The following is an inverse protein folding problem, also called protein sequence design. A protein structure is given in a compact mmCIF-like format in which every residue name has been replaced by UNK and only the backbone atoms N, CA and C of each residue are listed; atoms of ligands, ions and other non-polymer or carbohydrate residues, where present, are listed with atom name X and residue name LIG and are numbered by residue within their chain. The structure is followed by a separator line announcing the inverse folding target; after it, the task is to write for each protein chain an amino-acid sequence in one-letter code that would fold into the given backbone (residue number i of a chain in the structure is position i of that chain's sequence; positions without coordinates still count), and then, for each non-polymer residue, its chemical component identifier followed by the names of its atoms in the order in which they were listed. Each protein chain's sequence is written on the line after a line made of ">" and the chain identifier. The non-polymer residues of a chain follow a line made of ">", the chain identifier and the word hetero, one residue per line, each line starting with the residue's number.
data_IF_855414521535
#
_entry.id   IF_855414521535
#
_cell.length_a   1.000
_cell.length_b   1.000
_cell.length_c   1.000
_cell.angle_alpha   90.00
_cell.angle_beta   90.00
_cell.angle_gamma   90.00
#
_symmetry.space_group_name_H-M   'P 1'
#
loop_
_entity.id
_entity.type
_entity.pdbx_description
1 polymer ?
#
# COMPACT_ATOMS: atom_id res chain seq x y z
N UNK A 1 -21.30 -56.95 -36.36
CA UNK A 1 -20.49 -57.19 -35.35
C UNK A 1 -20.37 -58.00 -34.17
N UNK A 2 -19.21 -58.11 -33.73
CA UNK A 2 -18.87 -59.18 -32.72
C UNK A 2 -19.11 -58.30 -31.17
N UNK A 3 -19.88 -58.85 -30.27
CA UNK A 3 -19.84 -58.43 -28.73
C UNK A 3 -18.86 -58.02 -28.00
N UNK A 4 -17.45 -58.01 -29.15
CA UNK A 4 -15.65 -57.39 -28.60
C UNK A 4 -15.69 -55.82 -28.76
N UNK A 5 -16.38 -55.62 -29.78
CA UNK A 5 -16.11 -54.04 -30.55
C UNK A 5 -17.69 -53.22 -29.92
N UNK A 6 -18.11 -53.98 -29.05
CA UNK A 6 -19.48 -52.92 -28.70
C UNK A 6 -18.60 -52.29 -27.00
N UNK A 7 -17.77 -53.43 -26.44
CA UNK A 7 -17.42 -53.23 -25.17
C UNK A 7 -16.18 -51.99 -25.33
N UNK A 8 -15.31 -52.30 -26.52
CA UNK A 8 -14.28 -51.53 -26.81
C UNK A 8 -14.75 -50.18 -27.26
N UNK A 9 -16.02 -50.04 -27.69
CA UNK A 9 -16.49 -48.38 -28.32
C UNK A 9 -16.88 -47.59 -26.47
N UNK A 10 -17.96 -48.19 -25.98
CA UNK A 10 -18.50 -47.92 -24.49
C UNK A 10 -16.90 -47.47 -23.86
N UNK A 11 -15.68 -48.68 -23.99
CA UNK A 11 -14.45 -48.02 -22.95
C UNK A 11 -13.95 -46.87 -23.41
N UNK A 12 -13.47 -46.47 -24.52
CA UNK A 12 -13.13 -45.09 -25.18
C UNK A 12 -14.30 -44.27 -25.29
N UNK A 13 -15.54 -44.34 -25.35
CA UNK A 13 -16.22 -43.18 -24.56
C UNK A 13 -16.17 -42.49 -23.23
N UNK A 14 -16.18 -43.97 -22.78
CA UNK A 14 -15.67 -43.32 -20.94
C UNK A 14 -14.77 -42.78 -20.32
N UNK A 15 -13.34 -43.63 -21.34
CA UNK A 15 -12.03 -42.56 -21.15
C UNK A 15 -11.90 -40.97 -21.24
N UNK A 16 -13.09 -41.01 -22.50
CA UNK A 16 -13.02 -39.96 -23.55
C UNK A 16 -13.91 -38.45 -22.39
N UNK A 17 -14.62 -39.03 -22.14
CA UNK A 17 -15.92 -37.89 -21.06
C UNK A 17 -15.27 -38.32 -19.55
N UNK A 18 -14.15 -38.86 -19.25
CA UNK A 18 -13.65 -38.82 -17.83
C UNK A 18 -12.09 -37.58 -18.39
N UNK A 19 -11.43 -37.75 -19.06
CA UNK A 19 -10.53 -37.08 -19.56
C UNK A 19 -10.97 -35.62 -19.97
N UNK A 20 -12.37 -35.36 -20.35
CA UNK A 20 -12.97 -34.21 -20.54
C UNK A 20 -13.61 -33.28 -19.38
N UNK A 21 -13.59 -34.22 -18.15
CA UNK A 21 -14.26 -34.22 -16.78
C UNK A 21 -13.42 -33.12 -15.98
N UNK A 22 -11.92 -33.97 -16.70
CA UNK A 22 -10.86 -33.46 -15.38
C UNK A 22 -10.29 -32.28 -16.29
N UNK A 23 -10.77 -31.86 -16.91
CA UNK A 23 -9.86 -30.83 -17.89
C UNK A 23 -11.17 -29.51 -17.52
N UNK A 24 -11.36 -29.33 -16.34
CA UNK A 24 -12.28 -28.20 -16.13
C UNK A 24 -10.95 -27.64 -15.28
N UNK A 25 -9.88 -26.83 -16.35
CA UNK A 25 -9.14 -25.95 -15.72
C UNK A 25 -10.07 -24.91 -14.70
N UNK A 26 -8.98 -25.50 -13.12
CA UNK A 26 -9.09 -24.78 -11.92
C UNK A 26 -9.94 -23.34 -12.20
N UNK A 27 -10.97 -23.00 -12.47
CA UNK A 27 -11.25 -21.46 -12.57
C UNK A 27 -10.82 -20.96 -11.66
N UNK A 28 -9.99 -20.39 -11.42
CA UNK A 28 -9.25 -19.80 -9.67
C UNK A 28 -10.35 -18.53 -9.86
N UNK A 29 -11.27 -18.73 -8.84
CA UNK A 29 -12.19 -17.81 -7.98
C UNK A 29 -11.17 -16.57 -7.71
N UNK A 30 -11.90 -15.42 -8.58
CA UNK A 30 -10.95 -14.63 -8.59
C UNK A 30 -10.70 -13.89 -7.28
N UNK A 31 -9.74 -14.13 -6.82
CA UNK A 31 -10.15 -13.35 -5.07
C UNK A 31 -9.75 -12.16 -5.13
N UNK A 32 -10.66 -11.18 -4.63
CA UNK A 32 -10.88 -10.05 -4.20
C UNK A 32 -10.36 -9.53 -2.67
N UNK A 33 -8.90 -9.65 -3.02
CA UNK A 33 -8.32 -9.00 -1.89
C UNK A 33 -8.53 -7.96 -1.58
N UNK A 34 -8.35 -7.18 -0.60
CA UNK A 34 -8.24 -5.74 -0.20
C UNK A 34 -7.47 -4.99 1.84
N UNK A 35 -7.29 -4.07 1.70
CA UNK A 35 -6.42 -3.28 2.58
C UNK A 35 -7.08 -2.59 3.70
N UNK A 36 -6.54 -2.86 4.61
CA UNK A 36 -7.23 -1.65 6.47
C UNK A 36 -6.36 -0.59 6.71
N UNK A 37 -7.16 0.37 6.74
CA UNK A 37 -6.25 1.34 7.72
C UNK A 37 -6.70 1.55 8.99
N UNK A 38 -6.04 1.46 9.87
CA UNK A 38 -6.72 1.79 11.63
C UNK A 38 -5.21 2.86 11.95
N UNK A 39 -6.24 3.04 13.09
CA UNK A 39 -6.16 4.48 13.28
C UNK A 39 -4.86 6.29 12.64
N UNK A 40 -5.85 5.66 11.24
CA UNK A 40 -5.20 6.46 9.72
C UNK A 40 -5.82 6.71 8.81
N UNK A 41 -5.75 7.86 8.38
CA UNK A 41 -6.26 8.33 7.41
C UNK A 41 -5.75 7.50 5.68
N UNK A 42 -6.59 7.50 4.68
CA UNK A 42 -5.65 7.18 3.41
C UNK A 42 -5.54 8.64 2.42
N UNK A 43 -4.67 9.23 2.34
CA UNK A 43 -4.44 10.29 1.07
C UNK A 43 -3.62 9.80 0.37
N UNK A 44 -4.01 10.62 -1.36
CA UNK A 44 -3.73 10.26 -2.58
C UNK A 44 -3.93 11.03 -3.21
N UNK A 45 -2.72 11.35 -4.43
CA UNK A 45 -2.40 12.67 -4.89
C UNK A 45 -1.54 13.53 -4.40
N UNK A 46 -1.43 14.29 -5.50
CA UNK A 46 0.22 15.37 -5.23
C UNK A 46 1.46 15.04 -5.80
N UNK A 47 2.39 15.58 -5.33
CA UNK A 47 3.74 15.28 -6.03
C UNK A 47 4.88 15.37 -4.79
N UNK A 48 5.94 14.63 -4.59
CA UNK A 48 6.74 15.33 -4.27
C UNK A 48 7.49 16.17 -4.19
N UNK A 49 8.03 16.82 -3.68
CA UNK A 49 9.02 18.12 -3.39
C UNK A 49 10.40 17.97 -4.27
N UNK A 50 11.12 18.04 -5.19
CA UNK A 50 12.23 17.91 -5.87
C UNK A 50 13.08 19.04 -6.37
N UNK A 51 13.07 20.33 -5.90
CA UNK A 51 13.20 21.20 -6.63
C UNK A 51 12.39 22.68 -6.38
N UNK A 52 12.96 23.59 -7.24
CA UNK A 52 12.18 25.27 -6.98
C UNK A 52 10.92 24.87 -7.99
N UNK A 53 10.38 24.51 -8.97
CA UNK A 53 9.46 24.19 -9.65
C UNK A 53 8.60 22.54 -8.88
N UNK A 54 8.51 22.46 -7.80
CA UNK A 54 8.31 21.04 -7.25
C UNK A 54 6.79 21.07 -7.06
N UNK A 55 5.89 20.13 -6.97
CA UNK A 55 4.41 19.88 -6.88
C UNK A 55 3.79 20.58 -7.79
N UNK A 56 4.60 21.13 -8.99
CA UNK A 56 4.24 21.54 -10.03
C UNK A 56 2.78 20.33 -10.70
N UNK A 57 1.47 20.72 -10.69
CA UNK A 57 0.72 19.91 -11.75
C UNK A 57 0.73 19.76 -12.82
N UNK A 58 1.61 20.06 -13.35
CA UNK A 58 2.11 19.56 -14.74
C UNK A 58 3.43 18.94 -15.01
N UNK A 59 3.95 18.83 -13.51
CA UNK A 59 4.97 17.64 -13.69
C UNK A 59 4.62 16.29 -13.74
N UNK A 60 5.17 15.82 -14.79
CA UNK A 60 5.16 13.47 -14.69
C UNK A 60 5.02 13.23 -13.55
N UNK A 61 5.76 13.60 -12.54
CA UNK A 61 5.66 13.16 -11.24
C UNK A 61 4.48 12.82 -10.48
N UNK A 62 3.42 14.40 -10.84
CA UNK A 62 2.48 14.53 -10.04
C UNK A 62 1.10 13.69 -10.40
N UNK A 63 0.80 13.15 -9.09
CA UNK A 63 -0.38 12.22 -9.47
C UNK A 63 -1.90 13.19 -9.09
N UNK A 64 -2.44 13.39 -9.94
CA UNK A 64 -3.66 14.39 -9.98
C UNK A 64 -4.31 13.47 -11.31
N UNK A 65 -5.35 13.57 -11.15
CA UNK A 65 -6.61 13.19 -12.38
C UNK A 65 -6.92 14.38 -13.55
N UNK A 66 -6.85 13.61 -14.71
CA UNK A 66 -6.98 15.05 -15.72
C UNK A 66 -8.80 15.49 -15.42
N UNK A 67 -8.63 17.01 -15.03
CA UNK A 67 -9.86 17.37 -14.84
C UNK A 67 -10.69 18.00 -16.30
N UNK A 68 -9.97 18.02 -17.86
CA UNK A 68 -9.95 18.67 -18.56
C UNK A 68 -10.98 17.55 -19.76
N UNK A 69 -11.99 17.27 -19.57
CA UNK A 69 -13.26 16.57 -20.18
C UNK A 69 -12.85 15.91 -21.27
N UNK A 70 -11.88 15.05 -21.81
CA UNK A 70 -11.18 14.48 -23.21
C UNK A 70 -10.62 13.42 -23.26
N UNK A 71 -10.09 13.19 -21.92
CA UNK A 71 -9.31 12.15 -21.57
C UNK A 71 -10.51 11.00 -21.17
N UNK A 72 -10.24 9.42 -21.65
CA UNK A 72 -11.13 8.80 -20.61
C UNK A 72 -11.52 8.49 -19.46
N UNK A 73 -11.95 7.43 -19.24
CA UNK A 73 -12.14 6.89 -17.41
C UNK A 73 -10.49 7.04 -16.95
N UNK A 74 -9.25 6.41 -17.83
CA UNK A 74 -8.03 6.27 -17.22
C UNK A 74 -7.55 7.17 -16.35
N UNK A 75 -7.91 8.34 -16.69
CA UNK A 75 -7.07 9.86 -16.62
C UNK A 75 -7.24 10.08 -15.16
N UNK A 76 -8.95 9.46 -14.55
CA UNK A 76 -9.22 10.07 -13.08
C UNK A 76 -8.95 8.52 -12.21
N UNK A 77 -8.16 8.14 -12.17
CA UNK A 77 -7.78 6.93 -11.22
C UNK A 77 -6.51 7.90 -11.06
N UNK A 78 -5.64 8.96 -11.59
CA UNK A 78 -3.95 9.07 -11.22
C UNK A 78 -4.87 10.23 -9.83
N UNK A 79 -3.93 9.71 -8.88
CA UNK A 79 -4.36 10.16 -7.39
C UNK A 79 -5.13 9.85 -6.47
N UNK A 80 -6.14 8.24 -7.08
CA UNK A 80 -6.79 8.13 -6.86
C UNK A 80 -6.73 6.93 -5.41
N UNK A 81 -8.01 6.32 -5.20
CA UNK A 81 -7.65 4.93 -4.62
C UNK A 81 -8.85 4.32 -5.03
N UNK A 82 -7.91 2.97 -5.50
CA UNK A 82 -8.65 1.60 -5.75
C UNK A 82 -8.42 0.77 -4.61
N UNK A 83 -9.55 -0.25 -4.14
CA UNK A 83 -9.54 -1.30 -3.59
C UNK A 83 -11.10 -2.55 -3.72
N UNK A 84 -11.44 -2.77 -3.21
CA UNK A 84 -12.55 -3.99 -3.15
C UNK A 84 -13.38 -4.07 -2.03
N UNK A 85 -14.47 -3.34 -1.67
CA UNK A 85 -15.60 -3.30 -0.79
C UNK A 85 -17.09 -3.59 -1.23
N UNK A 86 -17.67 -4.49 -0.06
CA UNK A 86 -19.24 -4.57 -0.23
C UNK A 86 -19.60 -3.95 0.20
N UNK A 87 -20.92 -3.32 0.06
CA UNK A 87 -22.15 -3.07 0.52
C UNK A 87 -23.27 -3.62 0.97
N UNK A 88 -23.69 -3.99 1.87
CA UNK A 88 -25.67 -4.54 2.33
C UNK A 88 -25.83 -3.73 2.79
N UNK A 89 -26.61 -3.00 1.74
CA UNK A 89 -27.67 -2.32 1.16
C UNK A 89 -29.25 -2.62 2.59
N UNK A 90 -29.27 -3.48 2.89
CA UNK A 90 -30.49 -3.87 4.23
C UNK A 90 -29.68 -3.48 5.37
N UNK A 91 -28.54 -3.72 6.05
CA UNK A 91 -27.61 -3.72 6.67
C UNK A 91 -26.75 -1.98 7.22
N UNK A 92 -27.19 -1.60 5.78
CA UNK A 92 -26.38 -0.47 5.62
C UNK A 92 -24.84 -0.27 5.91
N UNK A 93 -24.23 -1.46 5.98
CA UNK A 93 -22.37 -2.11 6.34
C UNK A 93 -21.97 -1.88 5.52
N UNK A 94 -20.68 -1.30 5.43
CA UNK A 94 -19.86 -2.00 4.44
C UNK A 94 -18.65 -3.04 4.91
N UNK A 95 -18.50 -3.80 4.04
CA UNK A 95 -17.08 -4.90 4.40
C UNK A 95 -15.99 -4.62 3.48
N UNK A 96 -14.40 -5.00 3.53
CA UNK A 96 -13.55 -4.93 2.77
C UNK A 96 -12.60 -3.70 2.57
N UNK A 97 -11.99 -3.29 1.85
CA UNK A 97 -11.29 -1.88 1.64
C UNK A 97 -11.77 -0.99 2.69
N UNK A 98 -10.73 -0.19 3.44
CA UNK A 98 -11.57 0.91 4.23
C UNK A 98 -10.35 1.51 4.92
N UNK A 99 -10.78 2.77 5.63
CA UNK A 99 -9.55 3.54 6.37
C UNK A 99 -10.78 4.00 7.76
N UNK A 100 -10.04 3.93 9.30
CA UNK A 100 -11.23 4.18 10.38
C UNK A 100 -11.02 5.77 10.39
N UNK A 101 -10.53 6.74 9.91
CA UNK A 101 -10.83 7.99 10.09
C UNK A 101 -11.25 8.70 8.89
N UNK A 102 -10.60 8.73 7.73
CA UNK A 102 -11.19 9.56 6.01
C UNK A 102 -10.30 8.99 5.26
N UNK A 103 -10.68 9.22 3.88
CA UNK A 103 -9.96 9.23 2.55
C UNK A 103 -10.22 10.18 1.64
N UNK A 104 -9.22 10.61 1.67
CA UNK A 104 -8.78 12.02 0.75
C UNK A 104 -7.83 11.64 -0.38
N UNK A 105 -8.70 11.94 -1.80
CA UNK A 105 -7.90 11.75 -2.80
C UNK A 105 -8.16 13.08 -4.33
N UNK A 106 -7.34 13.45 -4.84
CA UNK A 106 -7.16 14.41 -5.81
C UNK A 106 -8.29 13.40 -7.01
N UNK A 107 -7.94 12.58 -7.12
CA UNK A 107 -8.14 11.03 -8.20
C UNK A 107 -9.65 10.51 -7.69
N UNK A 108 -9.95 9.69 -8.36
CA UNK A 108 -11.43 8.58 -7.82
C UNK A 108 -11.06 8.46 -6.69
N UNK A 109 -12.18 7.70 -5.55
CA UNK A 109 -11.58 6.31 -5.14
C UNK A 109 -13.62 5.85 -5.21
N UNK A 110 -12.52 4.71 -5.79
CA UNK A 110 -13.79 3.92 -6.53
C UNK A 110 -14.65 3.24 -5.77
N UNK A 111 -16.08 2.97 -6.32
CA UNK A 111 -17.09 2.60 -5.08
C UNK A 111 -18.64 2.24 -6.35
N UNK A 112 -18.87 1.36 -6.38
CA UNK A 112 -20.17 0.58 -6.93
C UNK A 112 -21.19 0.31 -6.05
N UNK A 113 -22.46 1.18 -5.97
CA UNK A 113 -23.60 1.09 -5.86
C UNK A 113 -24.33 0.11 -6.42
N UNK A 114 -24.16 -1.56 -5.62
CA UNK A 114 -24.70 -3.01 -5.29
C UNK A 114 -25.78 -3.44 -6.98
N UNK A 115 -25.20 -2.76 -8.38
CA UNK A 115 -26.32 -3.26 -9.11
C UNK A 115 -25.56 -3.73 -10.51
N UNK A 116 -24.05 -3.74 -10.59
CA UNK A 116 -23.45 -4.31 -11.47
C UNK A 116 -22.25 -5.33 -10.99
N UNK A 117 -22.74 -5.76 -10.09
CA UNK A 117 -22.19 -7.61 -9.42
C UNK A 117 -20.84 -7.44 -9.28
N UNK A 118 -19.78 -6.61 -9.45
CA UNK A 118 -18.22 -6.21 -9.05
C UNK A 118 -18.53 -4.78 -7.60
N UNK A 119 -17.88 -5.79 -7.03
CA UNK A 119 -17.66 -5.29 -5.15
C UNK A 119 -16.46 -4.33 -5.31
N UNK A 120 -16.44 -3.71 -6.11
CA UNK A 120 -15.41 -2.55 -6.07
C UNK A 120 -15.64 -1.18 -5.23
N UNK A 121 -14.78 -1.07 -3.95
CA UNK A 121 -14.98 0.09 -3.27
C UNK A 121 -13.66 0.18 -2.42
N UNK A 122 -13.97 1.74 -1.26
CA UNK A 122 -13.37 1.94 -0.20
C UNK A 122 -13.73 2.41 0.81
N UNK A 123 -13.91 1.93 1.70
CA UNK A 123 -15.16 2.75 2.50
C UNK A 123 -14.34 3.38 3.94
N UNK A 124 -15.46 4.16 4.50
CA UNK A 124 -14.79 4.93 5.74
C UNK A 124 -15.78 4.49 6.78
N UNK A 125 -15.80 4.35 8.58
CA UNK A 125 -16.22 4.21 9.53
C UNK A 125 -17.17 2.84 8.98
N UNK A 126 -18.13 2.61 10.52
CA UNK A 126 -18.79 1.07 10.48
C UNK A 126 -19.61 1.10 9.56
N UNK A 127 -20.78 2.37 9.38
CA UNK A 127 -21.96 2.38 8.92
C UNK A 127 -21.90 3.25 8.25
N UNK A 128 -22.73 3.66 6.91
CA UNK A 128 -22.98 4.29 5.38
C UNK A 128 -21.82 4.68 4.87
N UNK A 129 -21.91 4.41 3.54
CA UNK A 129 -20.87 4.21 2.65
C UNK A 129 -19.96 5.66 2.60
N UNK A 130 -20.55 6.79 2.90
CA UNK A 130 -20.68 8.07 2.74
C UNK A 130 -19.88 9.27 3.28
N UNK A 131 -19.49 9.06 4.75
CA UNK A 131 -19.03 10.01 5.90
C UNK A 131 -17.87 10.57 6.09
N UNK A 132 -16.93 10.13 5.50
CA UNK A 132 -15.21 11.00 5.57
C UNK A 132 -14.16 10.39 4.04
N UNK A 133 -15.06 10.38 2.60
CA UNK A 133 -14.72 10.22 1.81
C UNK A 133 -14.73 11.52 1.37
N UNK A 134 -14.10 12.33 0.81
CA UNK A 134 -14.37 14.07 0.47
C UNK A 134 -14.23 13.95 -1.36
N UNK A 135 -15.02 14.44 -1.50
CA UNK A 135 -15.42 14.96 -2.47
C UNK A 135 -16.00 16.22 -3.32
N UNK A 136 -15.42 16.82 -4.19
CA UNK A 136 -16.17 18.36 -4.27
C UNK A 136 -16.82 18.33 -5.40
N UNK A 137 -17.11 17.09 -6.24
CA UNK A 137 -17.86 17.16 -7.66
C UNK A 137 -19.33 16.61 -6.83
N UNK A 138 -20.24 17.10 -7.89
CA UNK A 138 -21.59 16.87 -7.90
C UNK A 138 -21.74 16.29 -9.25
N UNK A 139 -21.15 16.49 -10.06
CA UNK A 139 -21.79 16.41 -11.64
C UNK A 139 -20.95 15.13 -11.86
N UNK A 140 -20.12 14.13 -11.49
CA UNK A 140 -19.79 12.75 -12.15
C UNK A 140 -21.27 12.01 -12.78
N UNK A 141 -21.67 11.85 -13.46
CA UNK A 141 -22.34 11.51 -14.40
C UNK A 141 -22.28 9.81 -14.36
N UNK A 142 -21.40 9.26 -13.27
CA UNK A 142 -21.28 8.08 -13.37
C UNK A 142 -21.12 7.71 -11.92
N UNK A 143 -22.50 7.01 -11.98
CA UNK A 143 -23.07 5.86 -10.65
C UNK A 143 -22.09 4.80 -10.14
N UNK A 144 -20.80 4.94 -9.79
CA UNK A 144 -19.95 3.74 -9.94
C UNK A 144 -18.49 4.37 -9.04
N UNK A 145 -18.47 5.67 -7.93
CA UNK A 145 -17.92 6.11 -7.40
C UNK A 145 -17.98 6.86 -5.94
N UNK A 146 -17.46 6.08 -5.04
CA UNK A 146 -17.55 6.39 -3.79
C UNK A 146 -16.82 7.88 -3.35
N UNK A 147 -16.35 8.11 -3.82
CA UNK A 147 -15.52 10.01 -3.57
C UNK A 147 -14.38 10.61 -4.32
N UNK A 148 -13.59 11.33 -3.33
CA UNK A 148 -12.81 11.43 -4.59
C UNK A 148 -12.84 13.33 -5.71
N UNK A 149 -11.96 13.20 -6.09
CA UNK A 149 -11.95 14.69 -6.92
C UNK A 149 -12.02 15.78 -5.65
N UNK A 150 -11.28 15.91 -4.63
CA UNK A 150 -10.86 17.04 -3.87
C UNK A 150 -10.64 18.24 -4.25
N UNK A 151 -11.46 19.45 -3.67
CA UNK A 151 -10.89 20.95 -4.54
C UNK A 151 -11.68 21.16 -6.07
N UNK A 152 -11.97 19.59 -6.39
CA UNK A 152 -12.35 19.92 -7.64
C UNK A 152 -11.96 20.42 -9.22
N UNK A 153 -10.52 20.53 -9.01
CA UNK A 153 -9.45 21.25 -9.47
C UNK A 153 -8.12 20.79 -9.96
N UNK A 154 -7.20 20.94 -10.09
CA UNK A 154 -5.43 20.50 -9.93
C UNK A 154 -5.42 21.52 -8.90
N UNK A 155 -5.50 21.18 -7.69
CA UNK A 155 -4.47 21.57 -6.62
C UNK A 155 -2.48 21.41 -6.22
N UNK A 156 -2.14 22.43 -5.53
CA UNK A 156 -0.35 21.51 -5.51
C UNK A 156 -0.88 21.33 -3.99
N UNK A 157 -0.63 20.32 -4.17
CA UNK A 157 -0.47 19.05 -3.23
C UNK A 157 1.46 18.60 -3.42
N UNK A 158 1.52 18.97 -2.15
CA UNK A 158 3.59 18.75 -1.89
C UNK A 158 3.21 17.68 -0.54
N UNK A 159 3.87 16.60 -1.43
CA UNK A 159 5.04 15.68 -0.31
C UNK A 159 6.21 16.60 -0.26
N UNK A 160 6.64 16.26 1.25
CA UNK A 160 8.04 17.32 1.40
C UNK A 160 8.89 15.92 0.47
N UNK A 161 10.15 17.00 0.23
CA UNK A 161 11.71 15.91 -0.08
C UNK A 161 12.11 15.49 1.16
N UNK A 162 11.89 14.02 1.20
CA UNK A 162 12.40 13.19 2.69
C UNK A 162 13.81 12.57 2.37
N UNK A 163 14.02 12.64 0.96
CA UNK A 163 15.92 12.41 0.69
C UNK A 163 16.46 13.31 1.33
N UNK A 164 16.01 14.57 1.17
CA UNK A 164 16.96 15.94 0.86
C UNK A 164 16.93 15.81 2.19
N UNK A 165 16.18 15.66 3.39
CA UNK A 165 16.73 15.79 4.60
C UNK A 165 17.48 15.40 5.79
N UNK A 166 18.25 14.27 5.16
CA UNK A 166 19.86 13.58 5.22
C UNK A 166 20.55 14.73 5.81
N UNK A 167 21.21 14.51 6.65
CA UNK A 167 22.03 15.10 7.23
C UNK A 167 23.32 15.40 6.40
N UNK A 168 24.13 16.71 6.61
CA UNK A 168 25.34 16.74 5.70
C UNK A 168 26.32 15.92 5.49
N UNK A 169 26.41 14.55 6.77
CA UNK A 169 27.53 13.30 6.82
C UNK A 169 26.80 12.18 7.48
N UNK A 170 26.10 11.59 6.82
CA UNK A 170 25.43 10.44 6.79
C UNK A 170 26.27 9.45 7.24
N UNK A 171 26.63 8.68 7.93
CA UNK A 171 27.48 7.29 7.73
C UNK A 171 26.77 6.50 6.48
N UNK A 172 27.96 7.14 5.55
CA UNK A 172 27.99 5.77 4.39
C UNK A 172 28.45 4.16 4.89
N UNK A 173 27.43 3.02 4.36
CA UNK A 173 27.41 1.42 4.74
C UNK A 173 27.25 1.20 2.94
N UNK A 174 27.58 -0.16 3.38
CA UNK A 174 27.67 -1.09 1.84
C UNK A 174 26.40 -1.77 1.74
N UNK A 175 25.50 -2.01 2.94
CA UNK A 175 24.61 -2.86 2.45
C UNK A 175 23.91 -2.93 3.86
N UNK A 176 22.64 -3.55 3.81
CA UNK A 176 21.64 -3.12 5.44
C UNK A 176 21.39 -4.43 5.37
N UNK A 177 21.54 -5.65 4.98
CA UNK A 177 21.29 -6.95 5.42
C UNK A 177 21.14 -7.20 6.63
N UNK A 178 21.32 -6.50 8.10
CA UNK A 178 20.87 -6.08 9.03
C UNK A 178 20.63 -5.06 9.53
N UNK A 179 19.59 -4.56 9.56
CA UNK A 179 19.03 -3.20 10.07
C UNK A 179 19.26 -2.98 11.49
N UNK A 180 18.57 -4.30 12.22
CA UNK A 180 18.44 -4.44 13.20
C UNK A 180 20.06 -4.05 14.34
N UNK A 181 21.02 -4.78 13.19
CA UNK A 181 22.40 -4.70 14.19
C UNK A 181 23.63 -2.93 13.88
N UNK A 182 22.19 -2.37 13.37
CA UNK A 182 22.65 -0.93 13.13
C UNK A 182 22.59 -0.24 14.37
N UNK A 183 23.22 0.53 14.45
CA UNK A 183 23.42 1.95 16.02
C UNK A 183 22.60 3.15 15.71
N UNK A 184 21.72 3.37 16.88
CA UNK A 184 21.28 4.94 16.13
C UNK A 184 22.02 5.75 15.41
N UNK A 185 21.36 6.11 14.05
CA UNK A 185 21.88 7.05 13.43
C UNK A 185 21.02 7.22 12.16
N UNK A 186 21.82 7.91 11.04
CA UNK A 186 21.34 8.39 10.05
C UNK A 186 22.60 7.65 8.71
N UNK A 187 22.09 6.60 8.07
CA UNK A 187 22.90 5.77 7.44
C UNK A 187 22.58 5.62 5.77
N UNK A 188 23.51 5.67 4.71
CA UNK A 188 23.60 5.89 3.65
C UNK A 188 24.29 4.86 2.61
N UNK A 189 23.47 4.64 1.47
CA UNK A 189 23.69 3.44 0.73
C UNK A 189 23.38 3.93 -0.38
N UNK A 190 24.51 4.30 -1.43
CA UNK A 190 24.53 4.44 -2.95
C UNK A 190 24.83 3.44 -3.58
N UNK A 191 23.55 2.89 -4.16
CA UNK A 191 22.65 1.77 -4.58
C UNK A 191 22.84 1.95 -6.51
N UNK A 192 23.56 1.38 -7.02
CA UNK A 192 23.56 1.50 -8.49
C UNK A 192 22.30 0.65 -9.54
N UNK A 193 21.98 -0.40 -8.12
CA UNK A 193 20.95 -1.80 -8.45
C UNK A 193 20.13 -1.82 -7.27
N UNK A 194 19.22 -2.97 -7.13
CA UNK A 194 18.68 -3.20 -6.07
C UNK A 194 19.04 -3.91 -4.67
N UNK A 195 18.99 -2.70 -3.63
CA UNK A 195 19.82 -3.30 -2.45
C UNK A 195 18.77 -3.66 -1.94
N UNK A 196 19.56 -4.72 -1.03
CA UNK A 196 18.56 -5.43 0.35
C UNK A 196 18.72 -5.19 1.15
N UNK A 197 17.48 -5.26 1.91
CA UNK A 197 17.59 -4.78 3.44
C UNK A 197 16.90 -5.92 4.11
N UNK A 198 17.32 -6.14 5.30
CA UNK A 198 16.47 -7.21 6.15
C UNK A 198 17.24 -6.94 7.49
N UNK A 199 16.27 -7.74 8.53
CA UNK A 199 16.39 -8.14 10.00
C UNK A 199 16.48 -8.74 10.54
N UNK A 200 17.64 -9.25 10.81
CA UNK A 200 18.12 -10.86 11.38
C UNK A 200 17.43 -11.23 12.94
N UNK A 201 16.58 -9.99 13.73
CA UNK A 201 16.22 -9.66 14.83
C UNK A 201 15.08 -8.45 15.41
N UNK A 202 14.54 -8.63 15.96
CA UNK A 202 13.59 -7.45 15.82
C UNK A 202 14.68 -6.12 16.46
N UNK A 203 14.34 -4.89 15.71
CA UNK A 203 14.56 -3.85 16.52
C UNK A 203 14.83 -3.19 17.24
N UNK A 204 15.96 -3.18 18.26
CA UNK A 204 15.60 -2.81 20.39
C UNK A 204 15.44 -1.72 20.91
N UNK A 205 14.75 -1.79 21.46
CA UNK A 205 14.55 -0.63 22.16
C UNK A 205 15.11 0.45 22.19
N UNK A 206 14.80 2.02 22.24
CA UNK A 206 15.33 3.04 22.14
C UNK A 206 16.29 3.55 20.74
N UNK A 207 16.50 2.58 19.80
CA UNK A 207 17.20 2.76 18.63
C UNK A 207 16.21 3.62 17.96
N UNK A 208 17.19 4.64 16.90
CA UNK A 208 16.52 5.47 16.10
C UNK A 208 17.37 5.08 14.92
N UNK A 209 17.32 4.13 13.91
CA UNK A 209 17.63 3.81 12.93
C UNK A 209 17.19 4.89 11.07
N UNK A 210 17.94 6.10 10.75
CA UNK A 210 16.81 6.57 8.98
C UNK A 210 18.45 5.90 8.30
N UNK A 211 17.39 5.35 7.67
CA UNK A 211 18.75 4.16 6.41
C UNK A 211 17.72 5.08 4.76
N UNK A 212 18.79 5.96 4.23
CA UNK A 212 18.73 6.42 3.06
C UNK A 212 19.60 5.67 2.24
N UNK A 213 18.59 5.29 1.34
CA UNK A 213 19.34 4.56 -0.52
C UNK A 213 18.92 5.31 -1.66
N UNK A 214 20.30 5.60 -2.32
CA UNK A 214 20.13 6.03 -3.35
C UNK A 214 19.81 5.05 -4.24
N UNK A 215 18.73 4.31 -5.20
CA UNK A 215 18.39 3.10 -6.19
C UNK A 215 17.03 2.27 -5.69
N UNK A 216 16.70 1.44 -5.95
CA UNK A 216 16.46 0.07 -5.59
C UNK A 216 16.19 -0.63 -4.02
N UNK A 217 15.52 -0.83 -3.81
CA UNK A 217 15.53 -1.62 -2.10
C UNK A 217 14.03 -2.71 -2.42
N UNK A 218 14.84 -4.04 -2.11
CA UNK A 218 13.93 -5.26 -1.83
C UNK A 218 14.28 -5.42 -0.17
N UNK A 219 13.21 -5.89 0.33
CA UNK A 219 12.80 -5.57 1.82
C UNK A 219 12.51 -7.45 1.67
N UNK A 220 13.68 -7.98 2.21
CA UNK A 220 13.73 -9.56 2.32
C UNK A 220 13.20 -10.66 2.99
N UNK A 221 12.89 -9.59 4.07
CA UNK A 221 12.40 -10.33 5.57
C UNK A 221 11.93 -9.19 6.64
N UNK A 222 11.11 -9.77 7.25
CA UNK A 222 10.13 -8.85 8.32
C UNK A 222 11.06 -7.61 9.14
N UNK A 223 10.88 -6.55 9.38
CA UNK A 223 10.97 -5.83 9.66
C UNK A 223 10.80 -5.32 11.36
N UNK A 224 11.10 -6.07 12.41
CA UNK A 224 9.64 -5.40 13.28
C UNK A 224 10.51 -5.19 14.95
N UNK A 225 10.30 -4.24 15.40
CA UNK A 225 10.86 -3.58 16.60
C UNK A 225 10.43 -4.63 18.05
N UNK A 226 11.44 -4.85 18.78
CA UNK A 226 11.48 -5.47 20.22
C UNK A 226 10.45 -5.11 21.21
N UNK A 227 10.58 -5.58 22.31
CA UNK A 227 10.13 -4.99 23.43
C UNK A 227 10.34 -3.77 23.98
N UNK A 228 9.05 -3.02 23.94
CA UNK A 228 9.29 -1.57 24.73
C UNK A 228 8.15 -1.28 25.16
N UNK A 229 8.30 0.06 25.46
CA UNK A 229 7.17 1.23 26.23
C UNK A 229 7.53 2.43 25.62
N UNK A 230 6.80 3.57 25.99
CA UNK A 230 6.53 4.87 25.79
C UNK A 230 7.30 5.96 25.97
N UNK A 231 8.76 5.46 26.84
CA UNK A 231 10.19 6.22 26.91
C UNK A 231 11.13 6.08 25.65
N UNK A 232 11.31 4.20 25.28
CA UNK A 232 12.16 3.58 24.89
C UNK A 232 11.38 3.38 23.04
N UNK A 233 10.28 3.79 22.88
CA UNK A 233 10.07 3.36 21.07
C UNK A 233 11.39 3.41 20.37
N UNK A 234 11.26 2.10 19.78
CA UNK A 234 12.03 1.91 18.45
C UNK A 234 12.02 2.69 17.89
N UNK A 235 12.42 3.37 16.48
CA UNK A 235 12.01 3.93 15.17
C UNK A 235 13.13 3.53 14.18
N UNK A 236 12.19 2.97 13.02
CA UNK A 236 12.68 2.61 11.87
C UNK A 236 12.24 3.07 11.08
N UNK A 237 13.20 4.31 9.84
CA UNK A 237 12.51 4.74 8.81
C UNK A 237 13.66 4.71 7.43
N UNK A 238 12.85 4.04 6.22
CA UNK A 238 13.53 3.87 5.24
C UNK A 238 12.80 4.77 3.98
N UNK A 239 14.01 5.32 3.52
CA UNK A 239 13.70 6.70 2.25
C UNK A 239 14.16 6.25 1.16
N UNK A 240 13.74 5.65 0.08
CA UNK A 240 14.32 5.10 -1.05
C UNK A 240 14.14 6.20 -2.16
N UNK A 241 15.16 6.65 -2.62
CA UNK A 241 15.23 7.40 -3.77
C UNK A 241 15.08 6.55 -5.09
N UNK A 242 13.69 5.58 -5.50
CA UNK A 242 13.90 4.86 -6.01
C UNK A 242 12.25 3.55 -5.64
N UNK A 243 12.56 2.84 -5.96
CA UNK A 243 11.08 1.71 -5.70
C UNK A 243 11.41 0.62 -4.63
N UNK A 244 10.68 0.47 -4.04
CA UNK A 244 10.88 -0.16 -2.91
C UNK A 244 9.86 -1.83 -3.19
N UNK A 245 10.01 -2.83 -3.07
CA UNK A 245 9.98 -4.04 -3.87
C UNK A 245 9.96 -5.17 -2.12
N UNK A 246 8.88 -5.39 -2.20
CA UNK A 246 8.41 -6.11 -0.45
C UNK A 246 7.78 -7.91 -0.86
N UNK A 247 9.47 -8.32 -0.14
CA UNK A 247 9.04 -9.99 -0.62
C UNK A 247 7.63 -10.38 -0.09
N UNK A 248 7.14 -11.85 -0.24
CA UNK A 248 6.15 -12.48 -0.38
C UNK A 248 5.90 -12.92 0.73
N UNK A 249 7.05 -13.33 2.01
CA UNK A 249 7.20 -14.08 2.75
C UNK A 249 7.56 -13.08 4.18
N UNK A 250 7.71 -11.61 3.80
CA UNK A 250 7.51 -10.69 4.72
C UNK A 250 5.94 -10.58 4.98
N UNK A 251 6.08 -11.02 6.51
CA UNK A 251 4.07 -10.78 7.13
C UNK A 251 4.31 -9.25 8.22
N UNK A 252 5.75 -8.98 8.84
CA UNK A 252 5.76 -7.60 9.36
C UNK A 252 6.30 -6.69 8.95
N UNK A 253 5.53 -5.46 9.14
CA UNK A 253 6.80 -3.98 8.86
C UNK A 253 6.77 -3.19 9.68
N UNK A 254 7.46 -3.01 10.89
CA UNK A 254 7.38 -1.59 11.83
C UNK A 254 8.09 -0.58 11.23
N UNK A 255 7.59 0.42 11.05
CA UNK A 255 8.07 1.89 10.63
C UNK A 255 7.38 2.41 9.85
N UNK A 256 8.44 3.48 9.47
CA UNK A 256 8.07 4.48 7.66
C UNK A 256 8.88 4.12 7.10
N UNK A 257 8.05 3.76 5.54
CA UNK A 257 8.66 3.52 4.18
C UNK A 257 8.41 4.88 2.90
N UNK A 258 9.14 4.83 2.95
CA UNK A 258 9.36 6.16 1.82
C UNK A 258 9.70 5.84 0.95
N UNK A 259 9.31 5.55 -0.94
CA UNK A 259 9.22 5.32 -2.08
C UNK A 259 9.27 6.94 -2.59
N UNK A 260 10.39 7.49 -2.62
CA UNK A 260 10.28 8.91 -3.35
C UNK A 260 10.63 8.86 -4.64
N UNK A 261 10.03 9.67 -5.73
CA UNK A 261 10.93 9.59 -7.20
C UNK A 261 12.08 9.99 -7.31
N UNK A 262 12.92 9.12 -7.91
CA UNK A 262 14.17 9.51 -8.41
C UNK A 262 14.17 10.48 -10.23
N UNK A 263 14.77 11.39 -10.15
CA UNK A 263 14.95 12.08 -11.31
C UNK A 263 14.91 11.23 -12.89
N UNK A 264 15.51 9.65 -12.31
CA UNK A 264 16.09 9.23 -13.47
C UNK A 264 16.28 7.61 -12.75
N UNK A 265 15.28 6.84 -12.87
CA UNK A 265 14.41 6.92 -13.79
C UNK A 265 13.12 7.18 -13.65
N UNK A 266 12.26 8.39 -14.18
CA UNK A 266 11.18 8.77 -14.02
C UNK A 266 10.14 7.88 -13.79
N UNK A 267 10.06 6.70 -13.62
CA UNK A 267 9.17 5.76 -13.43
C UNK A 267 9.95 5.17 -11.89
N UNK A 268 10.06 6.08 -10.88
CA UNK A 268 10.22 5.49 -9.73
C UNK A 268 9.46 6.00 -8.54
N UNK A 269 9.42 5.29 -6.98
CA UNK A 269 9.16 6.14 -6.38
C UNK A 269 7.47 5.22 -6.11
N UNK A 270 7.71 3.91 -6.13
CA UNK A 270 6.90 2.94 -6.24
C UNK A 270 7.26 1.76 -5.11
N UNK A 271 5.77 1.46 -4.13
CA UNK A 271 6.26 0.85 -3.12
C UNK A 271 5.25 -0.66 -3.96
N UNK A 272 5.97 -2.32 -3.69
CA UNK A 272 5.20 -3.07 -3.99
C UNK A 272 5.16 -4.10 -2.87
N UNK A 273 3.91 -4.31 -2.15
CA UNK A 273 3.81 -5.36 -1.08
C UNK A 273 4.17 -7.06 -1.16
N UNK A 274 4.27 -7.31 -2.64
CA UNK A 274 4.58 -8.80 -2.56
C UNK A 274 5.49 -8.65 -4.69
N UNK A 275 6.72 -9.01 -4.27
CA UNK A 275 7.68 -8.86 -5.70
C UNK A 275 8.47 -9.64 -5.14
N UNK A 276 9.33 -9.98 -6.19
CA UNK A 276 10.12 -10.36 -6.29
C UNK A 276 11.66 -9.60 -6.57
N UNK A 277 13.18 -9.65 -6.28
CA UNK A 277 13.64 -9.06 -6.49
C UNK A 277 14.52 -8.94 -7.88
N UNK A 278 13.08 -7.92 -8.48
CA UNK A 278 13.68 -7.45 -9.77
C UNK A 278 12.74 -6.13 -10.10
N UNK A 279 12.74 -5.47 -11.51
CA UNK A 279 12.61 -3.94 -11.70
C UNK A 279 11.09 -4.42 -12.31
N UNK A 280 10.80 -5.81 -13.04
CA UNK A 280 9.83 -6.20 -13.78
C UNK A 280 8.89 -6.21 -12.82
N UNK A 281 7.27 -5.57 -13.12
CA UNK A 281 6.47 -5.94 -12.67
C UNK A 281 5.94 -7.24 -12.44
N UNK A 282 4.89 -7.81 -11.13
CA UNK A 282 5.19 -9.46 -10.99
C UNK A 282 4.04 -10.05 -12.11
N UNK A 283 3.88 -11.00 -12.27
CA UNK A 283 3.55 -11.63 -13.63
C UNK A 283 1.81 -12.17 -12.32
N UNK A 284 0.89 -12.11 -13.24
CA UNK A 284 -0.06 -13.34 -12.59
C UNK A 284 0.27 -14.51 -11.91
N UNK A 285 0.74 -15.13 -12.72
CA UNK A 285 1.10 -16.59 -11.90
C UNK A 285 1.80 -16.43 -10.60
N UNK A 286 2.82 -15.64 -10.91
CA UNK A 286 3.44 -15.57 -9.08
C UNK A 286 2.44 -14.78 -8.54
N UNK A 287 1.76 -13.42 -8.42
CA UNK A 287 0.58 -12.95 -7.88
C UNK A 287 0.10 -14.15 -7.21
N UNK A 288 -0.64 -15.24 -8.02
CA UNK A 288 -1.68 -16.09 -7.75
C UNK A 288 -1.11 -17.37 -7.07
N UNK A 289 0.19 -17.60 -6.89
CA UNK A 289 0.93 -18.69 -6.34
C UNK A 289 1.95 -18.12 -4.82
N UNK A 290 2.61 -17.53 -5.03
CA UNK A 290 3.41 -16.67 -3.77
C UNK A 290 2.26 -15.64 -3.20
N UNK A 291 1.55 -14.88 -2.88
CA UNK A 291 1.18 -13.59 -2.38
C UNK A 291 0.79 -13.86 -1.74
N UNK A 292 -0.13 -14.90 -1.45
CA UNK A 292 -1.05 -15.32 -0.47
C UNK A 292 -1.05 -15.27 1.25
N UNK A 293 -0.01 -14.32 1.34
CA UNK A 293 0.24 -13.93 2.74
C UNK A 293 -0.33 -12.66 3.20
N UNK A 294 -0.63 -12.65 4.26
CA UNK A 294 -1.34 -11.13 4.82
C UNK A 294 0.43 -10.14 5.07
N UNK A 295 0.18 -8.95 4.75
CA UNK A 295 0.93 -7.90 5.12
C UNK A 295 0.21 -6.88 6.38
N UNK A 296 1.44 -6.98 7.59
CA UNK A 296 1.19 -5.87 8.86
C UNK A 296 2.06 -4.85 8.99
N UNK A 297 1.68 -3.78 7.89
CA UNK A 297 2.46 -2.48 8.51
C UNK A 297 2.15 -1.85 9.53
N UNK A 298 2.96 -1.92 10.94
CA UNK A 298 2.85 -1.14 11.83
C UNK A 298 3.42 0.24 11.91
N UNK A 299 3.36 1.16 10.85
CA UNK A 299 3.75 2.16 10.64
C UNK A 299 2.84 3.03 9.42
N UNK A 300 3.91 3.46 8.63
CA UNK A 300 2.99 4.27 7.45
C UNK A 300 3.71 3.95 5.75
N UNK A 301 3.36 4.41 4.85
CA UNK A 301 3.99 4.39 3.57
C UNK A 301 3.38 5.67 2.90
N UNK A 302 4.67 5.98 2.10
CA UNK A 302 4.40 7.48 1.49
C UNK A 302 5.42 6.91 0.28
N UNK A 303 4.60 7.49 -0.84
CA UNK A 303 5.31 6.91 -2.23
C UNK A 303 4.46 7.38 -3.35
N UNK A 304 5.10 8.01 -4.45
CA UNK A 304 4.31 8.14 -6.03
C UNK A 304 3.50 6.84 -5.88
N UNK A 305 3.47 5.97 -5.65
CA UNK A 305 2.53 5.00 -5.77
C UNK A 305 2.63 3.73 -4.88
N UNK A 306 1.46 3.13 -4.22
CA UNK A 306 1.58 1.90 -3.75
C UNK A 306 0.95 1.16 -4.64
N UNK A 307 1.14 0.29 -4.76
CA UNK A 307 0.71 -1.35 -5.58
C UNK A 307 0.44 -2.32 -4.54
N UNK A 308 -0.45 -2.58 -3.86
CA UNK A 308 -0.89 -3.19 -3.19
C UNK A 308 -1.44 -5.05 -3.51
N UNK A 309 -0.43 -5.90 -3.74
CA UNK A 309 -0.55 -7.01 -4.56
C UNK A 309 -0.65 -8.16 -3.83
N UNK A 310 -0.93 -8.21 -2.51
CA UNK A 310 -1.45 -9.77 -1.57
C UNK A 310 -2.59 -10.07 -1.81
N UNK A 311 -3.11 -11.56 -1.92
CA UNK A 311 -4.15 -12.25 -2.67
C UNK A 311 -4.46 -13.00 -1.20
N UNK A 312 -4.34 -12.42 -0.08
CA UNK A 312 -4.69 -12.78 1.52
C UNK A 312 -5.99 -12.39 1.49
N UNK A 313 -7.05 -13.70 1.69
CA UNK A 313 -8.68 -13.37 1.92
C UNK A 313 -9.57 -12.89 0.85
N UNK A 314 -10.34 -12.36 1.07
CA UNK A 314 -11.52 -12.30 0.19
C UNK A 314 -12.42 -11.29 0.32
N UNK A 315 -13.25 -10.07 -0.06
CA UNK A 315 -13.86 -9.28 0.41
C UNK A 315 -15.27 -9.80 0.51
N UNK A 316 -15.78 -11.50 -0.25
CA UNK A 316 -16.87 -12.19 0.25
C UNK A 316 -17.05 -12.70 1.64
N UNK A 317 -15.91 -13.22 2.27
CA UNK A 317 -15.48 -13.02 3.98
C UNK A 317 -15.68 -12.18 4.94
N UNK A 318 -15.32 -11.07 3.85
CA UNK A 318 -15.17 -9.20 5.28
C UNK A 318 -16.29 -9.55 5.72
N UNK A 319 -16.00 -9.17 6.72
CA UNK A 319 -17.10 -8.48 7.98
C UNK A 319 -16.90 -7.09 8.41
N UNK A 320 -17.87 -6.09 8.40
CA UNK A 320 -18.00 -4.74 8.77
C UNK A 320 -17.80 -5.03 10.18
N UNK A 321 -16.51 -3.97 10.19
CA UNK A 321 -15.91 -3.56 11.75
C UNK A 321 -14.68 -4.54 11.81
N UNK A 322 -13.97 -5.18 11.04
CA UNK A 322 -13.17 -6.31 11.34
C UNK A 322 -11.80 -5.82 11.87
N UNK A 323 -11.47 -5.93 13.30
CA UNK A 323 -10.03 -5.91 13.58
C UNK A 323 -9.27 -6.17 12.32
N UNK A 324 -8.12 -5.06 13.35
CA UNK A 324 -6.27 -5.68 12.59
C UNK A 324 -5.88 -6.68 12.72
N UNK A 325 -6.30 -8.15 13.47
CA UNK A 325 -5.74 -8.88 13.36
C UNK A 325 -6.47 -10.22 12.46
N UNK A 326 -7.66 -9.57 11.84
CA UNK A 326 -8.29 -10.63 11.04
C UNK A 326 -7.29 -11.27 9.95
N UNK A 327 -7.39 -12.49 9.52
CA UNK A 327 -6.77 -13.41 9.21
C UNK A 327 -7.53 -13.34 7.50
N UNK A 328 -8.69 -12.44 7.48
CA UNK A 328 -9.00 -12.12 5.93
C UNK A 328 -8.84 -10.92 5.34
N UNK A 329 -7.74 -10.70 5.78
CA UNK A 329 -7.10 -8.79 5.48
C UNK A 329 -5.88 -9.13 4.45
N UNK A 330 -5.81 -8.90 3.47
CA UNK A 330 -4.54 -8.56 2.65
C UNK A 330 -3.53 -7.79 2.92
N UNK A 331 -3.36 -6.80 3.48
CA UNK A 331 -2.49 -5.65 3.87
C UNK A 331 -3.43 -4.87 4.85
N UNK A 332 -2.85 -4.90 6.24
CA UNK A 332 -3.05 -3.99 7.50
C UNK A 332 -1.73 -3.08 7.23
N UNK A 333 -2.51 -1.79 7.65
CA UNK A 333 -2.08 -0.30 7.70
C UNK A 333 -2.06 -0.26 9.21
N UNK A 334 -1.11 -0.09 10.70
CA UNK A 334 -1.73 0.06 11.63
C UNK A 334 -0.77 1.48 11.99
N UNK A 335 -1.58 2.48 11.86
CA UNK A 335 -0.80 3.53 12.54
C UNK A 335 -0.89 3.68 14.12
N UNK A 336 0.32 3.33 14.58
CA UNK A 336 0.54 2.91 15.83
C UNK A 336 0.99 4.31 16.11
N UNK A 337 1.15 3.94 18.09
CA UNK A 337 1.36 5.38 18.96
C UNK A 337 2.72 5.94 18.88
N UNK A 338 3.69 4.90 18.04
CA UNK A 338 5.21 4.93 17.83
C UNK A 338 5.03 5.91 16.47
N UNK A 339 4.09 5.80 15.79
CA UNK A 339 4.05 7.08 14.68
C UNK A 339 3.59 8.46 15.06
N UNK A 340 3.33 8.71 16.37
CA UNK A 340 3.07 9.64 16.81
C UNK A 340 3.72 10.53 18.04
N UNK A 341 4.29 9.09 18.88
CA UNK A 341 5.15 9.59 20.05
C UNK A 341 6.34 9.62 19.88
N UNK A 342 7.02 10.50 19.56
CA UNK A 342 8.75 10.27 19.37
C UNK A 342 9.79 11.04 18.92
N UNK A 343 8.98 12.84 18.75
CA UNK A 343 9.81 13.63 17.79
C UNK A 343 10.09 13.24 16.65
N UNK A 344 10.98 13.70 15.52
CA UNK A 344 11.40 13.51 14.31
C UNK A 344 11.24 11.83 14.26
N UNK A 345 10.62 11.58 12.73
CA UNK A 345 11.28 9.92 12.20
C UNK A 345 12.78 10.30 11.87
N UNK A 346 13.46 11.64 11.14
CA UNK A 346 14.48 11.96 11.05
C UNK A 346 15.10 12.28 12.06
N UNK A 347 16.05 11.58 12.39
CA UNK A 347 17.37 12.33 13.42
C UNK A 347 17.84 13.28 12.97
N UNK A 348 17.76 14.13 13.36
CA UNK A 348 17.89 15.49 12.63
C UNK A 348 19.22 15.82 14.20
N UNK A 349 20.56 16.11 13.37
CA UNK A 349 21.83 16.80 14.47
C UNK A 349 21.31 17.77 14.99
N UNK A 350 21.33 17.63 16.09
CA UNK A 350 20.71 18.66 17.28
C UNK A 350 19.70 19.09 17.57
N UNK A 351 18.40 18.19 17.03
CA UNK A 351 17.21 17.96 18.01
C UNK A 351 17.14 17.72 19.18
N UNK A 352 16.64 18.48 20.21
CA UNK A 352 16.54 17.84 21.59
C UNK A 352 15.32 17.09 21.73
N UNK A 353 15.07 16.04 22.04
CA UNK A 353 13.92 15.05 22.63
C UNK A 353 12.89 15.15 22.97
N UNK A 354 12.31 16.40 22.49
CA UNK A 354 11.11 16.69 23.04
C UNK A 354 9.91 15.53 23.16
N UNK A 355 9.52 15.25 24.45
CA UNK A 355 8.79 14.36 24.78
C UNK A 355 7.69 15.46 24.44
N UNK A 356 6.28 14.42 23.42
CA UNK A 356 5.04 14.86 23.34
C UNK A 356 4.32 14.91 24.78
N UNK A 357 3.55 15.94 25.37
CA UNK A 357 2.74 15.78 25.85
C UNK A 357 1.55 15.42 26.01
N UNK A 358 0.93 16.11 24.80
CA UNK A 358 -0.10 15.80 24.69
C UNK A 358 -0.27 15.99 23.00
N UNK A 359 -1.34 15.19 22.54
CA UNK A 359 -1.52 14.66 21.15
C UNK A 359 -3.23 15.56 21.04
N UNK A 360 -3.53 16.16 20.67
CA UNK A 360 -5.12 16.96 20.16
C UNK A 360 -5.14 16.67 18.34
N UNK A 361 -5.80 15.71 18.09
CA UNK A 361 -6.74 15.21 16.98
C UNK A 361 -7.70 16.75 16.98
N UNK A 362 -7.33 17.36 16.32
CA UNK A 362 -8.63 18.44 15.71
C UNK A 362 -9.18 17.30 14.20
N UNK A 363 -10.39 17.88 14.49
CA UNK A 363 -11.04 17.38 13.01
C UNK A 363 -10.39 18.12 12.19
N UNK A 364 -10.67 17.83 10.76
CA UNK A 364 -9.90 18.24 9.61
C UNK A 364 -10.79 19.64 9.36
N UNK A 365 -10.16 20.84 9.70
CA UNK A 365 -10.69 22.22 9.54
C UNK A 365 -11.10 22.93 8.41
N UNK A 366 -11.72 22.55 7.16
CA UNK A 366 -11.75 23.72 6.08
C UNK A 366 -11.79 25.06 6.11
#
# INVERSE_FOLDING_TARGET
>A
MSRRQTRLLILSAVYLLVFSLTSLGAVYADTRPYFKAYGADTFSGGGFNSGPSSCDPSDSSYQAPDYTGSSGPSNLYKGGVMGFARYDANSQKASGAGSEFGALALGIIEGNSAASGEPYGFSTGTTGYNKTSFANKSTITATNYWGGFLEGSKQTHCIPDYFGTKQSSPQTIASANDVAALNSGQYLINGSGITNVAAASPIAAGKKITLFVSGNVFISSNITYGVHNVDNVPKFTLVVKGNIYIANDVGQLDGLYIGQPSTDPAASGIIWTCHTNSNDPPTDVYVSAACRNKLTVNGAFIAKKVNLVRTNGDVNSAAPGEAASSGNIAEVFNFTPEMVIGGGFFNDAGASSGKIQSLISLPPVF
#
